data_IF_391233757785
#
_entry.id   IF_391233757785
#
_cell.length_a   1.000
_cell.length_b   1.000
_cell.length_c   1.000
_cell.angle_alpha   90.00
_cell.angle_beta   90.00
_cell.angle_gamma   90.00
#
_symmetry.space_group_name_H-M   'P 1'
#
loop_
_entity.id
_entity.type
_entity.pdbx_description
1 polymer ?
#
# COMPACT_ATOMS: atom_id res chain seq x y z
N UNK A 1 18.89 12.73 21.74
CA UNK A 1 19.18 11.61 22.73
C UNK A 1 20.80 11.42 22.89
N UNK A 2 21.63 11.85 22.11
CA UNK A 2 23.22 12.10 22.08
C UNK A 2 23.04 13.35 23.06
N UNK A 3 23.39 13.48 24.34
CA UNK A 3 23.36 14.72 25.13
C UNK A 3 22.61 14.34 26.21
N UNK A 4 21.74 13.94 26.62
CA UNK A 4 20.26 13.31 28.03
C UNK A 4 20.99 12.18 28.80
N UNK A 5 21.53 11.41 28.05
CA UNK A 5 21.81 9.79 29.00
C UNK A 5 22.88 9.07 28.15
N UNK A 6 23.79 8.05 28.83
CA UNK A 6 24.85 7.66 27.85
C UNK A 6 24.38 6.74 27.47
N UNK A 7 24.43 5.85 26.27
CA UNK A 7 24.13 5.40 25.18
C UNK A 7 23.60 3.58 26.00
N UNK A 8 25.35 3.48 27.23
CA UNK A 8 24.66 2.24 27.55
C UNK A 8 23.54 1.67 28.74
N UNK A 9 23.18 2.86 29.07
CA UNK A 9 21.59 3.18 29.97
C UNK A 9 20.46 3.02 28.98
N UNK A 10 20.42 3.05 27.51
CA UNK A 10 19.34 3.19 26.94
C UNK A 10 18.74 1.71 26.58
N UNK A 11 19.09 0.77 26.93
CA UNK A 11 18.64 -0.63 26.51
C UNK A 11 17.17 -1.05 26.88
N UNK A 12 16.48 -0.89 27.03
CA UNK A 12 15.39 -0.07 28.12
C UNK A 12 14.19 -0.36 27.33
N UNK A 13 12.89 -1.10 27.94
CA UNK A 13 12.11 -0.66 26.57
C UNK A 13 10.75 0.46 26.29
N UNK A 14 11.36 1.56 27.26
CA UNK A 14 10.86 3.00 27.23
C UNK A 14 12.14 4.07 26.89
N UNK A 15 12.75 3.69 25.99
CA UNK A 15 14.34 4.22 26.33
C UNK A 15 14.40 5.91 26.34
N UNK A 16 13.24 7.00 25.26
CA UNK A 16 13.20 7.82 25.88
C UNK A 16 12.61 8.46 26.92
N UNK A 17 11.89 7.67 27.85
CA UNK A 17 11.49 8.01 28.70
C UNK A 17 12.53 7.79 29.79
N UNK A 18 13.08 6.86 30.04
CA UNK A 18 14.21 6.35 30.61
C UNK A 18 15.31 7.78 30.31
N UNK A 19 15.69 7.89 29.55
CA UNK A 19 16.25 9.07 28.97
C UNK A 19 15.99 10.49 29.98
N UNK A 20 14.93 10.86 30.44
CA UNK A 20 14.27 11.97 30.67
C UNK A 20 14.03 11.81 32.18
N UNK A 21 14.10 10.66 33.16
CA UNK A 21 14.53 9.98 34.26
C UNK A 21 15.07 10.95 35.00
N UNK A 22 16.54 11.23 34.26
CA UNK A 22 17.67 11.72 34.83
C UNK A 22 17.74 13.26 34.67
N UNK A 23 16.81 13.83 34.36
CA UNK A 23 16.47 15.15 34.31
C UNK A 23 16.21 15.81 35.42
N UNK A 24 15.83 17.22 35.45
CA UNK A 24 15.44 17.92 36.27
C UNK A 24 14.05 17.95 36.41
N UNK A 25 12.84 16.91 35.14
CA UNK A 25 11.87 17.42 34.88
C UNK A 25 11.15 15.83 34.76
N UNK A 26 12.16 14.93 35.57
CA UNK A 26 11.96 13.77 35.74
C UNK A 26 10.63 13.00 35.60
N UNK A 27 9.51 13.73 36.59
CA UNK A 27 8.34 12.81 36.97
C UNK A 27 7.54 13.28 35.48
N UNK A 28 7.07 14.32 35.87
CA UNK A 28 5.79 14.52 34.97
C UNK A 28 6.04 14.37 33.17
N UNK A 29 6.61 14.73 33.03
CA UNK A 29 7.99 14.95 31.41
C UNK A 29 7.63 13.68 30.92
N UNK A 30 7.93 12.74 31.08
CA UNK A 30 8.03 10.89 31.21
C UNK A 30 6.55 10.57 30.75
N UNK A 31 5.84 10.71 32.02
CA UNK A 31 4.38 10.58 31.56
C UNK A 31 3.88 10.89 30.21
N UNK A 32 3.61 12.36 30.30
CA UNK A 32 3.35 12.80 29.19
C UNK A 32 3.71 12.16 27.86
N UNK A 33 4.90 11.65 27.90
CA UNK A 33 5.66 10.97 26.20
C UNK A 33 5.03 9.49 26.61
N UNK A 34 4.95 8.88 27.21
CA UNK A 34 4.04 7.13 27.62
C UNK A 34 2.64 7.57 27.15
N UNK A 35 2.43 8.43 27.21
CA UNK A 35 1.05 8.63 26.76
C UNK A 35 0.80 9.45 25.69
N UNK A 36 1.83 10.03 24.87
CA UNK A 36 1.62 10.15 23.67
C UNK A 36 2.17 9.03 22.89
N UNK A 37 2.93 8.03 23.34
CA UNK A 37 3.65 6.75 22.58
C UNK A 37 2.46 5.71 22.69
N UNK A 38 1.93 5.54 23.66
CA UNK A 38 0.78 4.90 23.44
C UNK A 38 -0.18 5.15 22.62
N UNK A 39 -0.90 6.40 22.83
CA UNK A 39 -1.91 7.04 21.76
C UNK A 39 -1.09 7.01 20.12
N UNK A 40 0.28 6.83 20.13
CA UNK A 40 0.82 7.11 18.77
C UNK A 40 1.20 5.34 18.20
N UNK A 41 1.41 4.51 18.69
CA UNK A 41 1.45 3.62 18.54
C UNK A 41 0.29 2.85 18.50
N UNK A 42 -1.15 2.88 18.76
CA UNK A 42 -1.96 2.69 18.89
C UNK A 42 -2.55 3.25 17.25
N UNK A 43 -2.77 4.47 17.18
CA UNK A 43 -2.52 4.68 15.99
C UNK A 43 -1.90 4.54 14.37
N UNK A 44 -0.66 4.12 14.68
CA UNK A 44 0.06 3.19 13.70
C UNK A 44 -0.48 1.78 13.70
N UNK A 45 -0.51 1.21 14.68
CA UNK A 45 -1.05 -0.55 14.39
C UNK A 45 -2.39 -0.69 14.06
N UNK A 46 -3.46 0.35 14.48
CA UNK A 46 -4.49 0.36 13.37
C UNK A 46 -4.73 0.74 12.23
N UNK A 47 -3.79 1.74 11.75
CA UNK A 47 -3.64 1.99 10.26
C UNK A 47 -2.73 0.84 9.79
N UNK A 48 -1.87 0.21 9.88
CA UNK A 48 -1.16 -0.82 9.69
C UNK A 48 -2.25 -2.27 9.47
N UNK A 49 -3.26 -2.39 10.77
CA UNK A 49 -4.11 -3.49 10.23
C UNK A 49 -5.01 -3.53 9.62
N UNK A 50 -5.39 -1.99 8.82
CA UNK A 50 -6.58 -1.72 7.73
C UNK A 50 -5.53 -1.95 6.79
N UNK A 51 -4.41 -1.79 6.42
CA UNK A 51 -3.84 -1.57 5.14
C UNK A 51 -3.78 -3.40 4.98
N UNK A 52 -3.16 -3.82 5.72
CA UNK A 52 -3.16 -5.21 5.32
C UNK A 52 -4.30 -5.91 4.79
N UNK A 53 -5.57 -5.83 5.49
CA UNK A 53 -6.55 -6.43 5.34
C UNK A 53 -6.84 -6.29 4.14
N UNK A 54 -6.55 -4.67 3.45
CA UNK A 54 -7.24 -4.15 2.02
C UNK A 54 -6.18 -5.46 0.81
N UNK A 55 -5.22 -5.11 1.35
CA UNK A 55 -3.77 -5.84 -0.15
C UNK A 55 -4.62 -7.16 0.19
N UNK A 56 -4.73 -7.84 0.99
CA UNK A 56 -5.52 -9.34 1.33
C UNK A 56 -6.72 -9.43 0.53
N UNK A 57 -7.83 -8.54 0.25
CA UNK A 57 -9.04 -8.38 -0.23
C UNK A 57 -8.85 -7.92 -1.69
N UNK A 58 -8.09 -7.01 -1.93
CA UNK A 58 -7.46 -7.17 -3.67
C UNK A 58 -7.31 -8.66 -3.63
N UNK A 59 -6.21 -9.19 -3.25
CA UNK A 59 -5.32 -9.69 -3.83
C UNK A 59 -6.44 -11.71 -3.99
N UNK A 60 -7.20 -11.02 -2.81
CA UNK A 60 -8.41 -12.47 -2.96
C UNK A 60 -9.51 -12.46 -4.17
N UNK A 61 -9.76 -11.04 -4.28
CA UNK A 61 -10.41 -10.21 -5.39
C UNK A 61 -9.30 -10.75 -6.94
N UNK A 62 -8.50 -10.59 -7.20
CA UNK A 62 -7.93 -11.37 -8.18
C UNK A 62 -7.88 -12.40 -8.27
N UNK A 63 -8.16 -13.09 -7.28
CA UNK A 63 -8.08 -14.96 -7.10
C UNK A 63 -7.07 -15.55 -6.91
N UNK A 64 -6.16 -14.66 -6.46
CA UNK A 64 -4.73 -15.02 -5.65
C UNK A 64 -4.82 -15.81 -4.27
N UNK A 65 -5.86 -15.73 -3.47
CA UNK A 65 -6.36 -16.08 -2.38
C UNK A 65 -7.65 -16.15 -1.90
N UNK A 66 -7.83 -17.50 -1.51
CA UNK A 66 -8.97 -18.28 -0.74
C UNK A 66 -10.54 -16.77 -0.86
N UNK A 67 -11.12 -17.24 -1.64
CA UNK A 67 -13.03 -16.42 -1.81
C UNK A 67 -13.36 -15.78 -0.36
N UNK A 68 -13.00 -16.43 0.99
CA UNK A 68 -13.24 -16.05 2.05
C UNK A 68 -12.33 -14.56 2.18
N UNK A 69 -11.32 -14.61 1.85
CA UNK A 69 -10.67 -13.38 2.05
C UNK A 69 -11.52 -12.13 1.19
N UNK A 70 -12.07 -12.42 0.33
CA UNK A 70 -13.04 -11.55 -1.10
C UNK A 70 -14.23 -11.33 -0.14
N UNK A 71 -14.48 -11.82 0.91
CA UNK A 71 -15.86 -11.73 1.83
C UNK A 71 -16.51 -10.03 2.60
N UNK A 72 -17.22 -9.02 1.92
CA UNK A 72 -16.85 -8.42 2.08
C UNK A 72 -18.53 -8.03 2.96
N UNK A 73 -18.44 -7.14 4.41
CA UNK A 73 -20.16 -7.13 4.91
C UNK A 73 -20.69 -6.15 4.17
N UNK A 74 -22.26 -6.02 4.09
CA UNK A 74 -23.24 -5.88 2.92
C UNK A 74 -23.29 -4.55 3.29
N UNK A 75 -23.13 -4.12 4.47
CA UNK A 75 -23.69 -2.61 4.88
C UNK A 75 -22.50 -1.77 4.66
N UNK A 76 -21.00 -2.07 5.27
CA UNK A 76 -20.32 -1.31 5.84
C UNK A 76 -18.74 -1.49 4.68
N UNK A 77 -19.43 -2.30 3.72
CA UNK A 77 -18.67 -2.69 2.41
C UNK A 77 -17.09 -2.78 2.72
N UNK A 78 -16.86 -3.33 4.10
CA UNK A 78 -15.62 -3.72 4.91
C UNK A 78 -15.42 -5.07 4.76
N UNK A 79 -13.96 -5.55 4.60
CA UNK A 79 -13.49 -7.19 4.49
C UNK A 79 -13.44 -7.39 6.22
N UNK A 80 -14.45 -7.50 6.72
CA UNK A 80 -14.33 -8.01 8.08
C UNK A 80 -13.81 -9.52 8.50
N UNK A 81 -13.93 -10.47 7.70
CA UNK A 81 -13.42 -11.49 7.69
C UNK A 81 -11.74 -11.30 7.87
N UNK A 82 -11.33 -11.18 6.72
CA UNK A 82 -9.80 -10.50 6.35
C UNK A 82 -9.34 -9.97 7.56
N UNK A 83 -10.04 -8.50 8.24
CA UNK A 83 -9.46 -8.55 9.12
C UNK A 83 -9.67 -8.94 10.93
N UNK A 84 -10.65 -9.75 10.86
CA UNK A 84 -10.53 -10.56 12.18
C UNK A 84 -9.56 -11.58 12.17
N UNK A 85 -9.40 -12.54 10.78
CA UNK A 85 -8.55 -13.44 10.74
C UNK A 85 -7.00 -12.80 11.18
N UNK A 86 -6.73 -12.18 10.38
CA UNK A 86 -5.02 -10.93 10.12
C UNK A 86 -4.98 -10.21 11.67
N UNK A 87 -5.89 -9.97 12.42
CA UNK A 87 -5.73 -9.38 13.97
C UNK A 87 -5.44 -10.34 14.81
N UNK A 88 -6.16 -11.67 14.43
CA UNK A 88 -6.33 -13.01 15.68
C UNK A 88 -4.82 -13.46 15.02
N UNK A 89 -4.09 -13.52 13.84
CA UNK A 89 -2.80 -13.74 13.35
C UNK A 89 -2.07 -12.64 13.85
N UNK A 90 -2.30 -11.54 14.11
CA UNK A 90 -0.87 -10.76 14.74
C UNK A 90 -1.11 -10.74 16.28
N UNK A 91 -2.08 -10.67 16.76
CA UNK A 91 -2.02 -10.87 18.57
C UNK A 91 -1.15 -12.33 19.05
N UNK A 92 -1.88 -13.24 18.13
CA UNK A 92 -0.98 -14.31 18.49
C UNK A 92 0.27 -14.36 18.13
N UNK A 93 0.94 -13.57 17.22
CA UNK A 93 2.09 -13.69 16.77
C UNK A 93 2.96 -12.77 18.03
N UNK A 94 2.36 -11.40 18.17
CA UNK A 94 2.91 -10.25 19.22
C UNK A 94 2.92 -10.97 20.75
N UNK A 95 2.38 -12.26 20.84
CA UNK A 95 2.21 -12.39 22.14
C UNK A 95 3.66 -13.86 22.50
N UNK A 96 4.26 -14.38 21.19
CA UNK A 96 4.92 -15.61 21.73
C UNK A 96 6.73 -14.97 20.88
N UNK A 97 6.40 -14.09 19.97
CA UNK A 97 7.95 -13.55 19.36
C UNK A 97 8.25 -12.13 20.13
N UNK A 98 9.69 -11.98 20.15
CA UNK A 98 10.39 -10.91 20.59
C UNK A 98 10.63 -10.01 20.00
N UNK A 99 10.65 -8.76 20.17
CA UNK A 99 10.49 -7.41 19.21
C UNK A 99 11.79 -7.62 18.46
N UNK A 100 12.93 -7.37 18.69
CA UNK A 100 13.82 -7.69 18.22
C UNK A 100 14.26 -8.22 16.54
N UNK A 101 13.60 -9.54 16.89
CA UNK A 101 13.16 -9.95 15.41
C UNK A 101 12.17 -9.55 14.64
N UNK A 102 10.95 -9.31 15.08
CA UNK A 102 9.66 -8.08 14.04
C UNK A 102 10.43 -7.36 13.94
N UNK A 103 11.04 -6.45 14.46
CA UNK A 103 11.82 -5.59 14.12
C UNK A 103 12.48 -5.78 12.54
N UNK A 104 13.62 -6.85 13.14
CA UNK A 104 14.47 -6.90 12.07
C UNK A 104 13.80 -7.60 10.54
N UNK A 105 12.46 -8.35 10.74
CA UNK A 105 11.89 -8.78 9.50
C UNK A 105 11.07 -8.21 9.11
N UNK A 106 10.66 -6.62 9.51
CA UNK A 106 10.04 -6.00 9.39
C UNK A 106 10.61 -5.16 8.11
N UNK A 107 11.66 -4.35 8.87
CA UNK A 107 12.68 -3.83 7.89
C UNK A 107 12.87 -4.50 7.09
N UNK A 108 13.86 -5.73 6.72
CA UNK A 108 14.09 -6.32 5.56
C UNK A 108 12.70 -6.52 4.32
N UNK A 109 11.44 -6.72 4.76
CA UNK A 109 10.48 -6.63 4.52
C UNK A 109 10.48 -5.61 3.67
N UNK A 110 10.04 -4.08 4.37
CA UNK A 110 10.14 -2.64 3.84
C UNK A 110 11.50 -2.41 3.02
N UNK A 111 12.41 -2.92 3.35
CA UNK A 111 13.66 -2.77 2.03
C UNK A 111 13.67 -3.29 0.59
N UNK A 112 13.02 -4.45 0.81
CA UNK A 112 12.37 -5.36 -0.28
C UNK A 112 11.11 -4.77 -1.26
N UNK A 113 10.27 -4.51 -0.34
CA UNK A 113 9.18 -3.86 -1.23
C UNK A 113 9.45 -2.70 -1.72
N UNK A 114 10.52 -1.55 -0.97
CA UNK A 114 10.78 -0.50 -1.53
C UNK A 114 11.86 -0.66 -2.87
N UNK A 115 12.40 -1.79 -2.47
CA UNK A 115 13.46 -1.86 -3.86
C UNK A 115 12.60 -2.35 -5.17
N UNK A 116 11.57 -3.40 -4.74
CA UNK A 116 10.26 -3.22 -5.80
C UNK A 116 10.05 -2.33 -6.47
N UNK A 117 9.07 -1.20 -5.70
CA UNK A 117 8.85 -0.49 -6.11
C UNK A 117 9.42 0.66 -7.07
N UNK A 118 10.83 0.83 -6.54
CA UNK A 118 11.34 1.48 -7.35
C UNK A 118 12.20 0.93 -8.80
N UNK A 119 11.89 -0.09 -9.03
CA UNK A 119 12.00 -0.92 -10.40
C UNK A 119 10.63 -0.83 -10.75
N UNK A 120 9.84 -1.22 -10.12
CA UNK A 120 8.34 -1.03 -10.87
C UNK A 120 8.27 0.36 -11.43
N UNK A 121 8.82 1.54 -10.79
CA UNK A 121 8.58 2.05 -11.27
C UNK A 121 9.26 2.84 -12.79
N UNK A 122 11.17 2.06 -12.50
CA UNK A 122 11.67 2.04 -13.92
C UNK A 122 10.47 1.18 -14.71
N UNK A 123 10.53 0.18 -14.46
CA UNK A 123 9.91 -0.35 -15.17
C UNK A 123 8.20 0.19 -16.06
N UNK A 124 7.55 0.59 -15.47
CA UNK A 124 6.39 1.26 -16.15
C UNK A 124 6.62 2.59 -17.12
N UNK A 125 7.94 3.39 -16.83
CA UNK A 125 8.44 3.98 -17.45
C UNK A 125 9.19 3.44 -19.16
N UNK A 126 9.12 2.68 -18.91
CA UNK A 126 9.68 1.75 -20.32
C UNK A 126 8.06 1.23 -20.92
N UNK A 127 7.77 0.65 -20.24
CA UNK A 127 6.43 -0.36 -21.01
C UNK A 127 5.11 0.91 -20.97
N UNK A 128 4.99 1.79 -20.18
CA UNK A 128 3.93 3.11 -20.27
C UNK A 128 4.53 4.00 -20.66
N UNK A 129 4.49 4.85 -21.43
CA UNK A 129 5.38 5.90 -21.53
C UNK A 129 4.31 7.15 -21.96
N UNK A 130 3.01 6.33 -22.27
CA UNK A 130 1.95 7.89 -22.83
C UNK A 130 0.78 7.82 -21.95
N UNK A 131 1.11 7.34 -20.60
CA UNK A 131 0.33 7.78 -19.57
C UNK A 131 0.22 9.40 -19.10
N UNK A 132 -0.63 10.29 -19.12
CA UNK A 132 -0.71 10.82 -18.44
C UNK A 132 -0.26 11.22 -16.91
N UNK A 133 0.84 12.04 -16.49
CA UNK A 133 1.20 11.89 -14.98
C UNK A 133 1.14 13.63 -14.65
N UNK A 134 0.64 13.95 -13.60
CA UNK A 134 0.00 14.92 -12.55
C UNK A 134 1.52 15.39 -11.74
N UNK A 135 2.17 14.38 -11.77
CA UNK A 135 3.75 14.78 -10.92
C UNK A 135 4.98 14.43 -11.64
N UNK A 136 5.58 14.86 -11.96
CA UNK A 136 6.99 14.56 -12.43
C UNK A 136 8.26 14.88 -11.79
N UNK A 137 9.39 14.20 -11.77
CA UNK A 137 10.32 14.26 -10.56
C UNK A 137 11.27 15.11 -11.59
N UNK A 138 12.00 16.56 -10.29
CA UNK A 138 12.50 17.68 -11.26
C UNK A 138 14.08 17.29 -11.35
N UNK A 139 14.65 16.07 -11.54
CA UNK A 139 15.92 15.90 -11.36
C UNK A 139 16.20 14.07 -12.43
N UNK A 140 14.90 13.77 -12.85
CA UNK A 140 14.82 12.94 -14.12
C UNK A 140 14.07 11.83 -13.66
N UNK A 141 13.29 11.08 -14.82
CA UNK A 141 12.88 9.79 -14.00
C UNK A 141 13.67 8.63 -13.57
N UNK A 142 14.74 8.90 -13.75
CA UNK A 142 15.84 7.17 -13.46
C UNK A 142 17.26 7.48 -12.57
N UNK A 143 17.16 8.70 -12.22
CA UNK A 143 18.16 9.17 -10.87
C UNK A 143 17.84 8.69 -9.62
N UNK A 144 16.68 9.05 -9.18
CA UNK A 144 16.06 9.18 -7.94
C UNK A 144 15.37 7.63 -7.98
N UNK A 145 14.76 6.91 -8.78
CA UNK A 145 14.13 5.16 -8.62
C UNK A 145 15.70 4.46 -8.75
N UNK A 146 16.78 4.82 -9.13
CA UNK A 146 17.75 4.50 -8.90
C UNK A 146 19.03 4.18 -7.66
N UNK A 147 19.12 5.40 -7.49
CA UNK A 147 19.64 5.62 -6.44
C UNK A 147 18.99 5.41 -5.14
N UNK A 148 17.63 5.49 -5.02
CA UNK A 148 16.70 4.61 -3.98
C UNK A 148 17.44 2.94 -3.87
N UNK A 149 16.97 2.35 -5.30
CA UNK A 149 17.15 1.05 -5.31
C UNK A 149 18.86 0.31 -4.88
N UNK A 150 19.07 1.36 -5.41
CA UNK A 150 20.60 0.80 -4.96
C UNK A 150 20.93 0.73 -3.66
N UNK A 151 20.56 2.40 -2.64
CA UNK A 151 20.84 2.27 -1.55
C UNK A 151 19.88 1.18 -0.61
N UNK A 152 18.75 0.91 -1.07
CA UNK A 152 17.88 -0.58 -0.64
C UNK A 152 18.80 -1.78 -0.69
N UNK A 153 19.31 -2.19 -2.02
CA UNK A 153 20.25 -3.07 -2.34
C UNK A 153 21.66 -3.07 -1.54
N UNK A 154 22.11 -1.91 -0.78
CA UNK A 154 23.18 -1.58 0.25
C UNK A 154 22.89 -2.30 1.54
N UNK A 155 22.44 -1.58 1.95
CA UNK A 155 21.18 -2.05 3.51
C UNK A 155 20.37 -3.56 3.36
N UNK A 156 19.74 -4.17 2.26
CA UNK A 156 20.06 -5.42 2.20
C UNK A 156 20.87 -6.38 2.39
N UNK A 157 22.39 -6.02 2.13
CA UNK A 157 23.52 -6.40 1.64
C UNK A 157 24.02 -6.81 3.12
N UNK A 158 24.24 -5.36 3.50
CA UNK A 158 24.55 -4.90 4.95
C UNK A 158 23.70 -5.74 6.29
N UNK A 159 22.53 -6.57 6.00
CA UNK A 159 22.08 -7.00 7.12
C UNK A 159 22.51 -8.57 7.09
N UNK A 160 21.67 -8.89 8.52
CA UNK A 160 22.31 -10.02 8.72
C UNK A 160 22.16 -11.55 7.99
N UNK A 161 22.79 -12.28 8.00
CA UNK A 161 22.20 -13.44 7.06
C UNK A 161 21.05 -14.22 7.36
N UNK A 162 20.78 -14.22 8.85
CA UNK A 162 20.04 -14.97 9.14
C UNK A 162 18.14 -13.95 8.69
N UNK A 163 18.31 -12.91 7.86
CA UNK A 163 17.03 -12.17 8.12
C UNK A 163 16.87 -12.46 6.41
N UNK A 164 17.90 -12.65 5.89
CA UNK A 164 17.85 -13.04 4.54
C UNK A 164 17.35 -14.56 4.69
N UNK A 165 17.66 -15.20 5.15
CA UNK A 165 17.06 -16.87 4.97
C UNK A 165 15.59 -16.97 5.36
N UNK A 166 15.38 -16.19 6.78
CA UNK A 166 14.02 -15.83 6.60
C UNK A 166 12.81 -15.30 5.72
N UNK A 167 13.05 -14.22 4.80
CA UNK A 167 13.23 -13.44 3.97
C UNK A 167 12.92 -14.54 2.99
N UNK A 168 13.66 -15.56 2.54
CA UNK A 168 13.63 -16.33 1.60
C UNK A 168 13.05 -17.52 2.10
N UNK A 169 12.71 -17.83 2.85
CA UNK A 169 11.66 -19.04 3.76
C UNK A 169 10.45 -18.36 3.35
N UNK A 170 9.95 -17.43 3.43
CA UNK A 170 8.28 -16.42 3.62
C UNK A 170 8.16 -15.94 2.07
N UNK A 171 9.30 -16.01 1.10
CA UNK A 171 9.20 -15.83 -0.30
C UNK A 171 8.80 -17.01 -0.72
N UNK A 172 9.71 -18.60 -0.22
CA UNK A 172 9.13 -19.64 -0.78
C UNK A 172 7.73 -20.09 -0.30
N UNK A 173 7.53 -19.95 0.87
CA UNK A 173 6.25 -19.62 1.10
C UNK A 173 4.77 -19.24 0.02
N UNK A 174 4.83 -18.18 0.01
CA UNK A 174 4.39 -17.40 -0.84
C UNK A 174 4.23 -17.74 -2.35
N UNK A 175 5.49 -18.07 -2.55
CA UNK A 175 5.52 -19.13 -4.25
C UNK A 175 4.56 -20.24 -3.93
N UNK A 176 5.01 -21.04 -3.05
CA UNK A 176 3.77 -22.15 -3.00
C UNK A 176 2.66 -22.45 -2.77
N UNK A 177 2.29 -21.06 -2.21
CA UNK A 177 0.79 -20.98 -1.82
C UNK A 177 0.45 -20.54 -3.25
N UNK A 178 1.06 -19.39 -3.74
CA UNK A 178 0.11 -18.69 -5.43
C UNK A 178 1.02 -20.29 -6.77
N UNK A 179 1.08 -20.89 -6.33
CA UNK A 179 1.48 -22.27 -7.27
C UNK A 179 0.41 -23.07 -7.01
N UNK A 180 0.17 -23.59 -5.87
CA UNK A 180 -0.77 -24.37 -5.71
C UNK A 180 -1.86 -24.09 -5.71
N UNK A 181 -2.34 -22.91 -5.65
CA UNK A 181 -3.45 -22.22 -5.77
C UNK A 181 -3.96 -21.06 -6.48
N UNK A 182 -3.16 -20.50 -6.32
CA UNK A 182 -2.99 -18.96 -7.40
C UNK A 182 -3.30 -19.11 -8.96
N UNK A 183 -2.41 -20.66 -9.10
CA UNK A 183 -2.40 -20.58 -10.49
C UNK A 183 -3.52 -21.45 -11.22
N UNK A 184 -4.12 -22.29 -10.12
CA UNK A 184 -5.23 -22.49 -11.12
C UNK A 184 -6.82 -21.64 -11.12
N UNK A 185 -6.34 -20.75 -10.25
CA UNK A 185 -7.81 -20.25 -10.11
C UNK A 185 -8.08 -18.22 -9.90
N UNK A 186 -6.00 -17.84 -10.63
CA UNK A 186 -6.17 -16.84 -11.19
C UNK A 186 -7.16 -16.03 -12.11
N UNK A 187 -7.84 -15.00 -12.03
CA UNK A 187 -9.12 -14.41 -13.01
C UNK A 187 -8.52 -13.78 -14.04
N UNK A 188 -7.63 -13.36 -14.08
CA UNK A 188 -6.43 -12.83 -14.88
C UNK A 188 -6.33 -13.31 -16.25
N UNK A 189 -6.55 -14.44 -16.30
CA UNK A 189 -7.15 -15.85 -17.75
C UNK A 189 -8.04 -15.60 -17.87
N UNK A 190 -9.49 -14.98 -17.54
CA UNK A 190 -10.72 -15.00 -17.98
C UNK A 190 -11.34 -13.59 -17.56
N UNK A 191 -10.41 -12.31 -17.15
CA UNK A 191 -10.96 -10.90 -17.55
C UNK A 191 -10.64 -10.57 -18.94
N UNK A 192 -9.79 -11.17 -19.81
CA UNK A 192 -9.84 -10.76 -21.43
C UNK A 192 -11.44 -10.50 -21.72
N UNK A 193 -12.71 -10.82 -21.23
CA UNK A 193 -13.89 -10.71 -21.35
C UNK A 193 -14.78 -10.30 -20.76
N UNK A 194 -14.02 -8.97 -20.18
CA UNK A 194 -15.00 -7.60 -20.11
C UNK A 194 -14.62 -7.27 -21.23
N UNK A 195 -16.01 -6.70 -22.17
CA UNK A 195 -15.76 -6.20 -23.45
C UNK A 195 -15.39 -4.97 -23.00
N UNK A 196 -14.76 -3.59 -23.64
CA UNK A 196 -14.10 -2.36 -23.74
C UNK A 196 -15.99 -1.86 -23.32
N UNK A 197 -16.46 -0.98 -22.69
CA UNK A 197 -17.62 -0.29 -22.48
C UNK A 197 -17.82 0.78 -23.56
N UNK A 198 -18.01 -0.11 -24.41
CA UNK A 198 -18.10 0.41 -26.09
C UNK A 198 -19.33 1.68 -26.36
N UNK A 199 -20.02 1.70 -24.59
CA UNK A 199 -21.23 2.12 -24.37
C UNK A 199 -21.29 3.65 -24.20
N UNK A 200 -19.80 4.27 -23.78
CA UNK A 200 -19.57 5.85 -23.65
C UNK A 200 -19.23 6.53 -25.23
N UNK A 201 -18.95 5.87 -25.48
CA UNK A 201 -18.07 6.58 -27.44
C UNK A 201 -19.75 6.79 -27.84
N UNK A 202 -20.61 5.97 -27.92
CA UNK A 202 -22.09 6.40 -28.65
C UNK A 202 -22.98 6.91 -27.81
N UNK A 203 -22.93 7.35 -26.53
CA UNK A 203 -23.71 8.30 -25.83
C UNK A 203 -22.86 9.81 -26.01
N UNK A 204 -21.61 9.90 -26.07
CA UNK A 204 -20.86 11.30 -26.62
C UNK A 204 -21.49 11.48 -28.11
N UNK A 205 -21.66 10.56 -29.05
CA UNK A 205 -21.91 10.73 -30.81
C UNK A 205 -23.19 11.06 -30.51
N UNK A 206 -24.36 9.78 -29.61
CA UNK A 206 -25.74 10.41 -29.60
C UNK A 206 -26.11 12.03 -29.01
N UNK A 207 -25.50 12.20 -28.03
CA UNK A 207 -25.75 13.44 -27.41
C UNK A 207 -25.25 14.53 -28.59
N UNK A 208 -23.59 14.69 -29.30
CA UNK A 208 -23.42 15.45 -30.20
C UNK A 208 -24.16 15.50 -31.41
N UNK A 209 -24.60 14.30 -32.11
CA UNK A 209 -25.90 14.47 -33.44
C UNK A 209 -27.11 15.02 -32.99
N UNK A 210 -27.93 14.55 -31.37
CA UNK A 210 -29.03 15.49 -30.90
C UNK A 210 -28.98 16.70 -30.56
N UNK A 211 -27.90 17.34 -30.01
CA UNK A 211 -27.54 18.78 -29.85
C UNK A 211 -27.25 19.33 -31.19
N UNK A 212 -26.55 18.89 -32.35
CA UNK A 212 -26.51 19.78 -33.17
C UNK A 212 -27.75 19.61 -34.19
N UNK A 213 -28.70 18.48 -34.45
CA UNK A 213 -29.89 18.34 -35.01
C UNK A 213 -31.03 19.50 -34.18
N UNK A 214 -30.51 19.88 -32.94
CA UNK A 214 -31.91 20.64 -32.63
C UNK A 214 -31.33 22.64 -33.02
N UNK A 215 -29.95 22.47 -32.85
CA UNK A 215 -29.51 23.52 -33.26
C UNK A 215 -29.52 24.14 -34.44
N UNK A 216 -28.94 23.03 -35.42
CA UNK A 216 -30.08 23.41 -37.02
C UNK A 216 -31.35 23.35 -37.01
N UNK A 217 -32.26 22.86 -36.40
CA UNK A 217 -33.28 23.01 -36.48
C UNK A 217 -34.23 24.53 -35.64
N UNK A 218 -33.67 25.21 -34.33
CA UNK A 218 -33.80 26.10 -34.16
C UNK A 218 -33.22 27.32 -35.00
N UNK A 219 -32.03 26.95 -35.81
CA UNK A 219 -31.70 27.92 -37.18
C UNK A 219 -32.56 28.27 -37.78
N UNK A 220 -33.40 26.96 -38.80
CA UNK A 220 -34.54 27.18 -39.82
C UNK A 220 -35.69 27.50 -38.96
N UNK A 221 -35.91 27.54 -38.04
CA UNK A 221 -37.38 27.97 -37.52
C UNK A 221 -36.73 29.62 -37.38
N UNK A 222 -35.51 30.23 -36.94
CA UNK A 222 -35.27 31.39 -36.86
C UNK A 222 -35.53 32.00 -38.29
N UNK A 223 -35.10 31.81 -38.93
CA UNK A 223 -34.68 31.80 -40.80
C UNK A 223 -36.20 32.25 -41.42
N UNK A 224 -37.03 31.01 -41.24
CA UNK A 224 -38.31 30.87 -41.74
C UNK A 224 -39.25 32.26 -41.48
N UNK A 225 -39.18 32.81 -40.05
CA UNK A 225 -39.48 33.64 -39.48
C UNK A 225 -39.29 34.90 -39.84
N UNK A 226 -38.17 34.96 -40.74
CA UNK A 226 -37.68 36.39 -41.22
C UNK A 226 -38.04 36.43 -42.92
N UNK A 227 -38.79 35.32 -43.08
CA UNK A 227 -39.32 35.52 -44.83
C UNK A 227 -41.30 35.78 -44.73
N UNK A 228 -41.41 35.81 -43.88
CA UNK A 228 -42.90 36.36 -43.73
C UNK A 228 -43.14 37.82 -43.31
#
# INVERSE_FOLDING_TARGET
MVGIAPYKTLDSPNPISEAIKGTPHGIWLPIIIDLGAIAGLTSVSLVSLLGQSRIFYSMAYDGLLPAIFAKVHPRTKTPWVSTIIIGAFCAAFAAVLPLGILGEMTSIGTLVAFFLVHISVIIMRFTHKDVPRGFRVPLGPWVFPSIGALLCLVLMVTSSKETGIRLGVWMGIGQVIYFAYGFWHSKLRNSQQLEPVTGFDNLGTELGEESTKNEYVAEMDVFNEKQL
#
